data_IF_581590520049
#
_entry.id   IF_581590520049
#
_cell.length_a   1.000
_cell.length_b   1.000
_cell.length_c   1.000
_cell.angle_alpha   90.00
_cell.angle_beta   90.00
_cell.angle_gamma   90.00
#
_symmetry.space_group_name_H-M   'P 1'
#
loop_
_entity.id
_entity.type
_entity.pdbx_description
1 polymer ?
#
# COMPACT_ATOMS: atom_id res chain seq x y z
N UNK A 1 74.77 -12.63 14.82
CA UNK A 1 73.59 -13.36 15.25
C UNK A 1 72.53 -12.22 16.05
N UNK A 2 71.43 -11.69 14.83
CA UNK A 2 70.38 -10.94 15.35
C UNK A 2 69.63 -10.30 13.85
N UNK A 3 68.28 -10.57 13.88
CA UNK A 3 67.84 -10.54 12.49
C UNK A 3 67.12 -9.30 12.15
N UNK A 4 67.29 -8.43 10.99
CA UNK A 4 66.37 -7.39 10.67
C UNK A 4 65.18 -8.21 10.56
N UNK A 5 63.99 -7.81 11.00
CA UNK A 5 62.56 -7.91 10.50
C UNK A 5 62.50 -6.81 9.23
N UNK A 6 62.19 -7.58 8.30
CA UNK A 6 61.81 -6.50 7.13
C UNK A 6 60.17 -7.02 7.07
N UNK A 7 59.27 -5.97 7.29
CA UNK A 7 58.30 -6.06 7.20
C UNK A 7 57.75 -6.30 5.74
N UNK A 8 57.37 -6.85 5.16
CA UNK A 8 56.98 -6.97 3.70
C UNK A 8 55.68 -6.77 3.01
N UNK A 9 55.24 -5.49 2.60
CA UNK A 9 54.36 -4.99 1.69
C UNK A 9 53.80 -6.27 0.85
N UNK A 10 52.58 -7.56 1.52
CA UNK A 10 52.24 -8.04 0.51
C UNK A 10 50.23 -7.76 0.58
N UNK A 11 50.23 -7.22 -0.72
CA UNK A 11 48.94 -7.29 -1.14
C UNK A 11 47.71 -7.12 -0.68
N UNK A 12 47.38 -5.67 -0.23
CA UNK A 12 45.87 -5.01 -0.39
C UNK A 12 45.50 -5.24 -1.47
N UNK A 13 45.69 -5.91 -2.52
CA UNK A 13 44.88 -5.88 -3.58
C UNK A 13 44.27 -7.23 -4.13
N UNK A 14 44.75 -8.08 -3.21
CA UNK A 14 43.70 -9.81 -3.15
C UNK A 14 42.32 -9.65 -2.72
N UNK A 15 42.46 -9.11 -1.47
CA UNK A 15 41.17 -8.83 -0.44
C UNK A 15 39.88 -7.65 -1.82
N UNK A 16 40.73 -7.01 -2.32
CA UNK A 16 39.52 -6.01 -3.14
C UNK A 16 38.50 -6.84 -4.20
N UNK A 17 39.37 -8.05 -5.26
CA UNK A 17 38.96 -8.64 -5.86
C UNK A 17 37.93 -9.67 -5.64
N UNK A 18 37.93 -10.14 -4.74
CA UNK A 18 36.78 -11.12 -4.13
C UNK A 18 35.52 -10.49 -4.04
N UNK A 19 35.26 -9.01 -3.19
CA UNK A 19 34.37 -8.17 -2.59
C UNK A 19 33.72 -8.24 -4.05
N UNK A 20 34.42 -7.38 -5.02
CA UNK A 20 33.84 -7.32 -6.51
C UNK A 20 33.23 -8.29 -7.49
N UNK A 21 34.20 -9.50 -6.92
CA UNK A 21 33.60 -10.59 -7.87
C UNK A 21 31.59 -11.27 -6.82
N UNK A 22 32.10 -11.08 -5.76
CA UNK A 22 30.38 -11.72 -4.82
C UNK A 22 29.54 -10.28 -5.01
N UNK A 23 29.74 -8.86 -5.24
CA UNK A 23 29.14 -8.05 -5.65
C UNK A 23 28.69 -8.21 -7.26
N UNK A 24 29.24 -8.51 -8.38
CA UNK A 24 29.42 -8.99 -9.91
C UNK A 24 28.64 -9.93 -9.67
N UNK A 25 28.47 -11.22 -8.85
CA UNK A 25 27.44 -12.77 -8.91
C UNK A 25 26.23 -12.34 -8.27
N UNK A 26 26.15 -11.18 -7.36
CA UNK A 26 24.08 -11.10 -7.12
C UNK A 26 23.85 -10.49 -7.85
N UNK A 27 23.85 -9.69 -8.84
CA UNK A 27 23.55 -9.14 -9.88
C UNK A 27 23.13 -9.76 -10.88
N UNK A 28 23.45 -11.06 -11.61
CA UNK A 28 23.62 -11.61 -12.68
C UNK A 28 21.82 -12.70 -12.59
N UNK A 29 21.27 -12.74 -11.78
CA UNK A 29 20.27 -13.68 -11.76
C UNK A 29 19.13 -12.76 -11.37
N UNK A 30 18.44 -11.77 -12.39
CA UNK A 30 17.04 -11.49 -12.37
C UNK A 30 16.66 -12.68 -13.45
N UNK A 31 15.92 -13.75 -13.34
CA UNK A 31 15.07 -14.12 -14.07
C UNK A 31 14.02 -13.82 -14.81
N UNK A 32 14.02 -13.63 -15.80
CA UNK A 32 13.04 -13.03 -16.50
C UNK A 32 11.92 -14.33 -16.75
N UNK A 33 10.45 -14.28 -16.34
CA UNK A 33 9.98 -14.93 -16.44
C UNK A 33 9.57 -15.16 -17.81
N UNK A 34 9.11 -16.08 -18.38
CA UNK A 34 8.27 -16.07 -20.17
C UNK A 34 7.08 -15.07 -19.95
N UNK A 35 7.07 -14.00 -20.55
CA UNK A 35 6.02 -13.37 -20.90
C UNK A 35 5.41 -13.92 -22.07
N UNK A 36 4.10 -14.79 -21.50
CA UNK A 36 2.97 -14.71 -22.10
C UNK A 36 2.30 -14.23 -23.06
N UNK A 37 2.12 -14.04 -24.55
CA UNK A 37 1.80 -13.20 -25.60
C UNK A 37 0.29 -12.70 -25.07
N UNK A 38 0.20 -11.30 -24.89
CA UNK A 38 -0.12 -10.08 -24.31
C UNK A 38 -1.97 -10.85 -25.02
N UNK A 39 -2.95 -11.32 -24.10
CA UNK A 39 -4.26 -11.24 -24.15
C UNK A 39 -4.45 -9.90 -23.68
N UNK A 40 -5.02 -9.64 -24.71
CA UNK A 40 -6.16 -8.12 -25.14
C UNK A 40 -6.19 -7.62 -23.62
N UNK A 41 -4.89 -6.66 -23.26
CA UNK A 41 -5.13 -5.81 -21.85
C UNK A 41 -6.29 -5.22 -21.76
N UNK A 42 -7.20 -5.61 -21.51
CA UNK A 42 -8.52 -4.69 -21.46
C UNK A 42 -8.02 -3.57 -20.08
N UNK A 43 -7.97 -2.56 -20.69
CA UNK A 43 -7.88 -1.15 -20.08
C UNK A 43 -8.46 -0.77 -18.64
N UNK A 44 -9.63 -1.05 -18.83
CA UNK A 44 -10.82 -1.37 -17.88
C UNK A 44 -10.74 -2.23 -16.36
N UNK A 45 -9.98 -3.29 -16.80
CA UNK A 45 -9.23 -3.52 -14.87
C UNK A 45 -8.73 -3.34 -14.76
N UNK A 46 -7.64 -2.48 -14.76
CA UNK A 46 -6.51 -1.82 -13.93
C UNK A 46 -6.74 -0.57 -13.31
N UNK A 47 -8.29 0.16 -13.00
CA UNK A 47 -8.35 0.88 -12.39
C UNK A 47 -8.02 0.55 -10.78
N UNK A 48 -6.83 1.63 -10.29
CA UNK A 48 -6.44 1.52 -9.08
C UNK A 48 -7.29 2.46 -8.15
N UNK A 49 -7.23 1.83 -6.53
CA UNK A 49 -8.23 2.66 -5.44
C UNK A 49 -7.14 2.44 -4.34
N UNK A 50 -6.83 3.65 -3.54
CA UNK A 50 -6.45 3.82 -2.46
C UNK A 50 -7.19 2.95 -1.07
N UNK A 51 -6.53 2.54 -0.46
CA UNK A 51 -8.05 2.18 1.38
C UNK A 51 -6.59 2.59 1.81
N UNK A 52 -7.03 2.84 3.16
CA UNK A 52 -6.50 2.79 4.61
C UNK A 52 -7.27 2.42 5.95
N UNK A 53 -6.69 1.43 6.09
CA UNK A 53 -7.32 1.30 8.28
C UNK A 53 -6.56 2.06 8.63
N UNK A 54 -7.42 2.97 9.47
CA UNK A 54 -6.87 4.44 10.37
C UNK A 54 -6.82 3.88 11.80
N UNK A 55 -6.01 4.36 12.85
CA UNK A 55 -5.63 4.13 13.74
C UNK A 55 -6.32 3.15 14.76
N UNK A 56 -7.91 3.43 14.61
CA UNK A 56 -9.01 2.54 15.39
C UNK A 56 -8.97 1.43 15.04
N UNK A 57 -8.80 1.09 13.88
CA UNK A 57 -9.08 -0.20 12.89
C UNK A 57 -7.66 -0.88 12.57
N UNK A 58 -6.69 -0.44 13.65
CA UNK A 58 -5.33 -0.70 13.78
C UNK A 58 -5.50 -1.04 15.00
N UNK A 59 -5.91 -0.27 16.16
CA UNK A 59 -6.09 -0.85 17.83
C UNK A 59 -6.94 -2.25 17.62
N UNK A 60 -7.99 -1.54 16.89
CA UNK A 60 -9.20 -3.23 17.19
C UNK A 60 -8.73 -4.31 16.75
N UNK A 61 -8.05 -4.73 15.76
CA UNK A 61 -7.35 -5.70 15.23
C UNK A 61 -8.15 -6.12 13.48
N UNK A 62 -8.59 -5.13 13.04
CA UNK A 62 -9.38 -5.18 12.19
C UNK A 62 -8.72 -5.19 10.62
N UNK A 63 -7.22 -5.13 10.88
CA UNK A 63 -6.41 -4.90 9.22
C UNK A 63 -6.52 -5.90 8.62
N UNK A 64 -6.51 -7.37 8.70
CA UNK A 64 -7.16 -9.03 8.59
C UNK A 64 -8.61 -8.79 7.78
N UNK A 65 -9.84 -8.43 8.29
CA UNK A 65 -10.94 -8.35 8.04
C UNK A 65 -10.93 -7.60 7.11
N UNK A 66 -10.39 -6.18 7.00
CA UNK A 66 -10.71 -5.41 5.72
C UNK A 66 -9.81 -5.95 4.45
N UNK A 67 -8.55 -6.18 4.96
CA UNK A 67 -7.87 -7.57 3.87
C UNK A 67 -8.94 -8.04 3.22
N UNK A 68 -9.01 -9.22 3.81
CA UNK A 68 -10.31 -10.76 3.44
C UNK A 68 -11.39 -10.07 2.93
N UNK A 69 -12.11 -8.16 3.16
CA UNK A 69 -13.14 -8.38 2.32
C UNK A 69 -12.70 -7.64 0.83
N UNK A 70 -11.56 -7.49 0.70
CA UNK A 70 -11.11 -7.17 -0.67
C UNK A 70 -10.71 -7.95 -1.51
N UNK A 71 -10.07 -9.34 -0.75
CA UNK A 71 -9.20 -10.40 -1.39
C UNK A 71 -10.73 -11.11 -1.89
N UNK A 72 -11.59 -11.71 -0.93
CA UNK A 72 -12.88 -12.40 -1.12
C UNK A 72 -13.83 -11.69 -2.33
N UNK A 73 -14.17 -10.13 -2.06
CA UNK A 73 -14.58 -9.90 -3.53
C UNK A 73 -14.01 -9.98 -5.07
N UNK A 74 -12.34 -10.34 -5.35
CA UNK A 74 -11.90 -10.43 -5.95
C UNK A 74 -10.87 -9.23 -6.31
N UNK A 75 -10.47 -8.23 -5.63
CA UNK A 75 -9.98 -7.60 -5.94
C UNK A 75 -8.17 -8.09 -5.41
N UNK A 76 -7.28 -7.27 -6.87
CA UNK A 76 -5.97 -7.61 -6.61
C UNK A 76 -5.30 -6.50 -5.61
N UNK A 77 -4.31 -7.11 -4.36
CA UNK A 77 -3.48 -6.24 -4.05
C UNK A 77 -2.25 -5.88 -4.65
N UNK A 78 -2.21 -4.21 -4.55
CA UNK A 78 -1.06 -4.22 -6.05
C UNK A 78 0.39 -3.67 -4.69
N UNK A 79 -0.46 -2.94 -3.19
CA UNK A 79 0.66 -2.01 -2.80
C UNK A 79 -0.32 -2.32 -0.95
N UNK A 80 0.64 -2.91 -0.09
CA UNK A 80 0.74 -2.61 1.35
C UNK A 80 1.72 -2.06 2.51
N UNK A 81 1.49 -1.61 3.17
CA UNK A 81 2.12 -0.84 4.33
C UNK A 81 1.53 -0.53 5.27
N UNK A 82 2.71 -0.51 6.58
CA UNK A 82 2.16 -0.09 7.96
C UNK A 82 2.53 0.90 7.90
N UNK A 83 2.47 2.33 8.28
CA UNK A 83 2.86 3.13 9.12
C UNK A 83 2.48 4.27 9.79
N UNK A 84 3.69 5.06 10.52
CA UNK A 84 2.85 6.36 11.39
C UNK A 84 3.07 7.37 10.56
N UNK A 85 2.26 8.32 10.28
CA UNK A 85 2.21 9.18 9.31
C UNK A 85 2.43 10.37 9.66
N UNK A 86 3.08 11.47 9.19
CA UNK A 86 3.53 12.54 10.09
C UNK A 86 1.91 12.83 9.54
N UNK A 87 1.98 14.41 10.06
CA UNK A 87 1.34 15.39 10.16
C UNK A 87 1.26 16.51 8.80
N UNK A 88 2.63 16.39 8.43
CA UNK A 88 2.23 16.91 6.87
C UNK A 88 1.96 16.20 5.82
N UNK A 89 1.83 14.54 6.17
CA UNK A 89 1.35 13.90 5.41
C UNK A 89 0.20 13.99 5.34
N UNK A 90 -0.74 13.95 6.66
CA UNK A 90 -2.03 13.68 6.73
C UNK A 90 -2.53 15.33 6.34
N UNK A 91 -1.86 16.18 6.47
CA UNK A 91 -2.49 17.47 6.12
C UNK A 91 -2.49 17.89 4.52
N UNK A 92 -1.55 17.27 3.76
CA UNK A 92 -1.96 17.20 2.24
C UNK A 92 -2.35 16.01 1.80
N UNK A 93 -2.59 15.08 2.31
CA UNK A 93 -4.09 14.05 1.78
C UNK A 93 -5.44 14.57 2.35
N UNK A 94 -5.61 15.26 3.24
CA UNK A 94 -6.55 15.88 3.98
C UNK A 94 -6.68 17.49 3.27
N UNK A 95 -6.15 17.61 2.14
CA UNK A 95 -5.88 19.27 2.16
C UNK A 95 -7.26 19.89 1.60
N UNK A 96 -8.06 19.12 1.14
CA UNK A 96 -9.74 19.39 0.81
C UNK A 96 -10.45 19.65 2.24
N UNK A 97 -10.17 19.49 3.29
CA UNK A 97 -11.10 20.11 4.36
C UNK A 97 -10.34 20.84 5.17
N UNK A 98 -9.03 21.22 4.69
CA UNK A 98 -8.09 22.09 5.64
C UNK A 98 -9.03 23.55 6.13
N UNK A 99 -10.35 23.78 5.27
CA UNK A 99 -10.87 25.08 6.04
C UNK A 99 -12.44 24.47 7.03
N UNK A 100 -12.34 23.55 7.07
CA UNK A 100 -13.45 22.80 7.83
C UNK A 100 -12.62 22.94 9.49
N UNK A 101 -13.90 23.31 10.76
CA UNK A 101 -13.60 23.43 12.21
C UNK A 101 -12.80 21.97 12.20
N UNK A 102 -13.27 20.92 11.78
CA UNK A 102 -12.92 19.66 12.54
C UNK A 102 -11.34 19.28 11.97
N UNK A 103 -10.78 20.29 11.12
CA UNK A 103 -9.82 19.95 10.21
C UNK A 103 -8.64 19.16 11.48
N UNK A 104 -8.35 20.29 12.63
CA UNK A 104 -6.98 20.16 13.39
C UNK A 104 -7.26 19.01 13.92
N UNK A 105 -8.44 18.47 14.71
CA UNK A 105 -8.92 16.88 14.99
C UNK A 105 -9.04 15.91 14.43
N UNK A 106 -9.04 16.53 12.90
CA UNK A 106 -8.98 14.79 12.10
C UNK A 106 -7.57 14.48 12.07
N UNK A 107 -6.46 15.54 12.02
CA UNK A 107 -5.16 15.38 11.65
C UNK A 107 -4.47 14.92 12.90
N UNK A 108 -5.27 15.41 14.67
CA UNK A 108 -4.43 14.97 15.30
C UNK A 108 -4.80 13.46 15.53
N UNK A 109 -6.26 13.35 15.36
CA UNK A 109 -6.70 11.79 15.44
C UNK A 109 -6.01 10.54 14.53
N UNK A 110 -5.62 11.11 13.28
CA UNK A 110 -4.97 9.99 12.27
C UNK A 110 -3.58 10.20 12.52
N UNK A 111 -3.15 11.08 13.05
CA UNK A 111 -1.36 10.61 13.46
C UNK A 111 -1.41 10.01 14.91
N UNK A 112 -2.47 9.42 16.01
CA UNK A 112 -2.10 9.30 17.43
C UNK A 112 -2.13 7.87 17.40
N UNK A 113 -1.83 7.05 16.16
CA UNK A 113 -1.48 5.72 15.59
C UNK A 113 -0.65 5.27 14.66
N UNK A 114 -0.73 4.01 14.47
CA UNK A 114 -0.35 3.25 13.24
C UNK A 114 -1.50 3.35 12.00
N UNK A 115 -1.39 3.38 10.31
CA UNK A 115 -2.16 3.40 9.83
C UNK A 115 -1.77 2.47 8.83
N UNK A 116 -2.71 1.68 8.19
CA UNK A 116 -2.56 0.43 6.80
C UNK A 116 -3.00 1.04 5.74
N UNK A 117 -2.01 1.22 4.67
CA UNK A 117 -1.93 1.95 3.71
C UNK A 117 -2.42 1.07 2.53
N UNK A 118 -3.17 1.01 1.81
CA UNK A 118 -3.47 0.12 0.46
C UNK A 118 -4.02 0.05 -0.89
N UNK A 119 -3.11 -0.35 -1.66
CA UNK A 119 -3.22 -0.22 -3.09
C UNK A 119 -4.06 -1.31 -3.80
N UNK A 120 -5.31 -1.21 -3.83
CA UNK A 120 -6.27 -2.41 -4.99
C UNK A 120 -6.77 -2.14 -5.99
N UNK A 121 -6.71 -2.90 -7.17
CA UNK A 121 -6.76 -2.79 -8.65
C UNK A 121 -7.93 -3.71 -8.90
N UNK A 122 -8.56 -3.36 -9.57
CA UNK A 122 -9.73 -4.09 -10.43
C UNK A 122 -10.66 -3.76 -11.17
N UNK A 123 -11.61 -3.95 -11.91
CA UNK A 123 -12.85 -3.28 -12.46
C UNK A 123 -13.79 -2.10 -11.77
N UNK A 124 -13.77 -1.12 -11.40
CA UNK A 124 -14.64 0.00 -10.77
C UNK A 124 -14.19 0.04 -9.80
N UNK A 125 -13.13 -1.12 -9.04
CA UNK A 125 -12.52 -0.73 -7.50
C UNK A 125 -12.81 0.78 -6.67
N UNK A 126 -12.70 1.88 -7.14
CA UNK A 126 -12.69 2.87 -6.55
C UNK A 126 -14.03 2.98 -6.24
N UNK A 127 -15.79 2.87 -7.15
CA UNK A 127 -17.05 2.75 -6.72
C UNK A 127 -17.33 1.65 -5.95
N UNK A 128 -16.74 0.46 -5.75
CA UNK A 128 -17.00 -0.57 -5.46
C UNK A 128 -16.07 -0.98 -4.08
N UNK A 129 -15.05 -0.28 -4.18
CA UNK A 129 -14.59 0.01 -2.94
C UNK A 129 -14.76 1.07 -1.77
N UNK A 130 -15.62 2.09 -2.27
CA UNK A 130 -16.89 2.88 -1.28
C UNK A 130 -17.60 1.89 -0.88
N UNK A 131 -18.22 1.23 -1.58
CA UNK A 131 -19.89 0.30 -1.42
C UNK A 131 -19.28 -0.85 -0.52
N UNK A 132 -17.95 -1.25 -0.49
CA UNK A 132 -17.70 -2.33 0.47
C UNK A 132 -17.55 -1.68 2.19
N UNK A 133 -16.62 -0.38 1.69
CA UNK A 133 -16.49 0.74 3.33
C UNK A 133 -18.16 0.61 3.86
N UNK A 134 -19.39 1.25 2.76
CA UNK A 134 -20.14 1.70 3.35
C UNK A 134 -20.41 3.31 3.81
N UNK A 135 -21.37 3.68 4.11
CA UNK A 135 -21.46 5.35 4.36
C UNK A 135 -20.43 5.90 5.08
N UNK A 136 -20.03 7.65 4.52
CA UNK A 136 -18.95 7.74 5.44
C UNK A 136 -19.18 7.77 7.22
N UNK A 137 -20.92 7.91 7.56
CA UNK A 137 -21.20 8.24 8.84
C UNK A 137 -21.67 6.89 9.25
N UNK A 138 -21.07 6.05 10.37
CA UNK A 138 -21.68 4.53 10.11
C UNK A 138 -23.06 3.74 10.41
N UNK A 139 -23.66 5.32 10.91
CA UNK A 139 -24.96 5.08 11.56
C UNK A 139 -25.99 4.95 9.80
N UNK A 140 -25.68 5.45 8.99
CA UNK A 140 -25.99 5.40 7.57
C UNK A 140 -25.26 4.06 6.36
N UNK A 141 -24.57 3.49 7.09
CA UNK A 141 -23.76 2.08 6.73
C UNK A 141 -25.13 1.21 6.45
N UNK A 142 -25.32 0.63 5.67
CA UNK A 142 -26.11 -1.06 5.76
C UNK A 142 -25.44 -1.96 6.62
N UNK A 143 -25.81 -3.10 7.31
CA UNK A 143 -25.16 -4.24 7.72
C UNK A 143 -24.51 -4.86 6.21
N UNK A 144 -23.20 -5.53 6.56
CA UNK A 144 -22.60 -6.13 5.64
C UNK A 144 -21.74 -5.26 4.97
N UNK A 145 -21.50 -3.87 5.06
CA UNK A 145 -20.34 -3.72 4.88
C UNK A 145 -19.78 -3.07 6.12
N UNK A 146 -18.01 -2.49 5.84
CA UNK A 146 -17.51 -2.94 6.67
C UNK A 146 -17.38 -1.53 7.93
N UNK A 147 -18.31 -0.51 7.85
CA UNK A 147 -18.63 0.38 8.72
C UNK A 147 -20.09 0.01 9.60
N UNK A 148 -20.89 -0.24 8.68
CA UNK A 148 -21.99 -1.03 9.33
C UNK A 148 -22.32 -2.30 10.10
N UNK A 149 -21.08 -3.22 9.82
CA UNK A 149 -20.41 -3.95 10.74
C UNK A 149 -20.26 -3.62 12.23
N UNK A 150 -18.95 -2.66 12.00
CA UNK A 150 -17.53 -2.29 12.97
C UNK A 150 -17.66 -0.94 13.35
N UNK A 151 -18.64 -0.07 12.86
CA UNK A 151 -18.47 1.11 13.40
C UNK A 151 -19.92 1.97 14.14
N UNK A 152 -19.58 2.94 14.76
CA UNK A 152 -20.98 3.19 15.44
C UNK A 152 -21.03 4.82 15.28
N UNK A 153 -19.58 5.46 15.80
CA UNK A 153 -19.53 7.03 15.47
C UNK A 153 -18.44 7.50 14.43
N UNK A 154 -18.84 8.93 13.62
CA UNK A 154 -18.44 9.02 12.70
C UNK A 154 -17.28 9.77 12.35
N UNK A 155 -16.09 9.88 13.46
CA UNK A 155 -15.03 9.99 14.05
C UNK A 155 -14.11 9.01 14.05
N UNK A 156 -14.62 7.78 14.06
CA UNK A 156 -13.93 6.43 14.78
C UNK A 156 -14.40 5.48 13.35
N UNK A 157 -15.07 5.85 12.59
CA UNK A 157 -14.92 5.47 11.34
C UNK A 157 -14.48 4.18 10.74
N UNK A 158 -13.09 3.72 11.46
CA UNK A 158 -12.10 2.60 10.42
C UNK A 158 -11.19 2.55 9.67
N UNK A 159 -11.82 3.39 8.49
CA UNK A 159 -10.70 3.10 7.11
C UNK A 159 -11.24 4.54 6.38
N UNK A 160 -10.86 4.80 5.89
CA UNK A 160 -10.57 5.52 4.18
C UNK A 160 -10.69 4.97 2.94
N UNK A 161 -11.40 5.34 1.87
CA UNK A 161 -11.25 4.95 0.81
C UNK A 161 -11.17 6.27 -0.41
N UNK A 162 -10.46 6.31 -1.47
CA UNK A 162 -10.76 6.98 -2.73
C UNK A 162 -12.53 7.40 -2.85
N UNK A 163 -12.51 8.52 -2.88
CA UNK A 163 -13.99 9.18 -3.69
C UNK A 163 -14.44 9.12 -5.03
N UNK A 164 -13.01 9.49 -5.94
CA UNK A 164 -13.01 9.17 -7.43
C UNK A 164 -11.60 8.64 -7.76
N UNK A 165 -11.27 8.28 -9.33
CA UNK A 165 -10.42 7.62 -9.82
C UNK A 165 -9.39 8.93 -9.67
N UNK A 166 -9.52 9.95 -10.03
CA UNK A 166 -8.95 11.23 -9.62
C UNK A 166 -8.12 11.51 -8.41
N UNK A 167 -8.65 11.15 -7.05
CA UNK A 167 -8.51 11.46 -5.78
C UNK A 167 -7.41 9.99 -5.57
N UNK A 168 -7.69 8.92 -5.83
CA UNK A 168 -7.10 7.56 -5.83
C UNK A 168 -6.05 7.99 -6.41
N UNK A 169 -5.53 8.18 -7.88
CA UNK A 169 -4.35 8.65 -8.81
C UNK A 169 -3.66 9.63 -7.18
N UNK A 170 -3.91 10.66 -7.19
CA UNK A 170 -3.36 11.64 -6.31
C UNK A 170 -2.57 10.82 -4.90
N UNK A 171 -3.98 10.26 -4.32
CA UNK A 171 -3.49 9.17 -2.77
C UNK A 171 -2.87 8.34 -3.56
N UNK A 172 -2.42 7.27 -3.92
CA UNK A 172 -1.41 6.55 -3.96
C UNK A 172 -0.23 7.39 -4.68
N UNK A 173 -0.29 8.18 -5.14
CA UNK A 173 1.38 8.85 -5.14
C UNK A 173 1.54 9.30 -4.22
N UNK A 174 0.50 10.17 -3.03
CA UNK A 174 1.12 10.68 -2.35
C UNK A 174 1.77 9.21 -0.97
N UNK A 175 1.21 8.67 -0.81
CA UNK A 175 0.81 7.47 -0.21
C UNK A 175 2.65 6.08 -0.19
N UNK A 176 2.36 5.90 -1.42
CA UNK A 176 3.46 5.45 -2.35
C UNK A 176 3.81 6.10 -3.35
N UNK A 177 4.33 6.72 -3.31
CA UNK A 177 5.78 7.29 -4.40
C UNK A 177 6.76 6.29 -5.18
N UNK A 178 6.72 5.23 -4.87
CA UNK A 178 7.07 4.26 -5.61
C UNK A 178 6.58 3.29 -6.29
N UNK A 179 5.53 3.50 -6.32
CA UNK A 179 4.02 3.32 -6.72
C UNK A 179 3.89 1.51 -6.51
N UNK A 180 2.91 1.33 -7.42
CA UNK A 180 2.09 0.12 -6.73
C UNK A 180 2.86 -1.04 -8.19
N UNK A 181 2.52 -2.23 -7.41
CA UNK A 181 3.06 -3.57 -8.42
C UNK A 181 2.21 -3.65 -9.23
N UNK A 182 2.69 -3.75 -10.36
CA UNK A 182 2.03 -4.99 -11.23
C UNK A 182 2.03 -6.70 -11.16
N UNK A 183 1.37 -7.48 -11.45
CA UNK A 183 1.79 -8.43 -11.03
C UNK A 183 0.70 -9.49 -11.33
N UNK A 184 0.83 -10.60 -12.16
CA UNK A 184 -0.36 -11.45 -12.77
C UNK A 184 -0.95 -12.72 -11.65
N UNK A 185 -1.94 -12.54 -11.88
CA UNK A 185 -2.97 -13.53 -10.82
C UNK A 185 -3.73 -14.53 -11.57
N UNK A 186 -3.53 -16.07 -11.28
CA UNK A 186 -3.49 -17.14 -12.24
C UNK A 186 -5.03 -17.10 -12.38
N UNK A 187 -5.56 -16.82 -11.46
CA UNK A 187 -7.70 -17.12 -11.68
C UNK A 187 -8.18 -16.26 -12.00
N UNK A 188 -7.63 -14.57 -12.88
CA UNK A 188 -8.49 -13.70 -13.08
C UNK A 188 -9.43 -13.99 -14.26
N UNK A 189 -9.04 -15.10 -15.16
CA UNK A 189 -10.23 -15.29 -15.95
C UNK A 189 -11.39 -16.05 -15.56
N UNK A 190 -11.71 -16.09 -14.13
CA UNK A 190 -12.79 -17.02 -13.14
C UNK A 190 -13.23 -15.75 -12.57
N UNK A 191 -13.22 -14.31 -12.75
CA UNK A 191 -13.45 -12.66 -11.86
C UNK A 191 -13.99 -12.06 -13.23
N UNK A 192 -13.18 -12.15 -14.16
CA UNK A 192 -13.43 -11.05 -15.34
C UNK A 192 -13.69 -12.18 -16.30
N UNK A 193 -14.64 -11.64 -17.42
CA UNK A 193 -15.20 -12.14 -18.68
C UNK A 193 -14.23 -11.13 -19.64
#
# INVERSE_FOLDING_TARGET
MAIKSSFSIFSTTVFCLCFLSLFYLSNSHQESFPQKPSTIFNMSNSERTYIMVKPDGVERGLVGEIIKRFETKGYKLTALQMISPSKSLLEEHYRDLSSKPFFPKLVSYMSSGPVVGMVWSGKNVVKTGRKLLGATNPLDSEPGTIRGDFCIDVGQNLCHGSDSVESAEREIGLWFPNGAIDWNRRYDSFIYE
#
